data_IF_917394409960
#
_entry.id   IF_917394409960
#
_cell.length_a   1.000
_cell.length_b   1.000
_cell.length_c   1.000
_cell.angle_alpha   90.00
_cell.angle_beta   90.00
_cell.angle_gamma   90.00
#
_symmetry.space_group_name_H-M   'P 1'
#
loop_
_entity.id
_entity.type
_entity.pdbx_description
1 polymer ?
#
# COMPACT_ATOMS: atom_id res chain seq x y z
N UNK A 1 -13.42 -8.82 40.89
CA UNK A 1 -13.86 -10.15 39.60
C UNK A 1 -13.57 -9.30 38.12
N UNK A 2 -12.20 -10.15 38.10
CA UNK A 2 -11.68 -9.23 36.58
C UNK A 2 -12.05 -10.15 35.71
N UNK A 3 -12.80 -9.93 34.93
CA UNK A 3 -12.81 -10.46 33.40
C UNK A 3 -11.53 -10.77 32.84
N UNK A 4 -11.53 -11.86 32.73
CA UNK A 4 -10.22 -12.26 31.57
C UNK A 4 -10.47 -11.79 30.25
N UNK A 5 -9.87 -11.22 30.24
CA UNK A 5 -9.42 -10.59 29.01
C UNK A 5 -8.67 -11.77 28.25
N UNK A 6 -9.42 -12.41 27.40
CA UNK A 6 -9.46 -13.16 26.36
C UNK A 6 -8.70 -12.57 25.51
N UNK A 7 -7.30 -12.87 24.82
CA UNK A 7 -5.78 -12.17 24.87
C UNK A 7 -5.97 -12.66 22.92
N UNK A 8 -7.19 -11.35 22.93
CA UNK A 8 -7.09 -11.10 21.38
C UNK A 8 -5.82 -10.77 20.68
N UNK A 9 -5.77 -11.50 19.41
CA UNK A 9 -3.91 -11.62 18.81
C UNK A 9 -3.96 -10.10 18.61
N UNK A 10 -2.81 -9.86 18.37
CA UNK A 10 -2.61 -7.99 18.08
C UNK A 10 -2.97 -7.50 16.79
N UNK A 11 -3.96 -6.74 16.39
CA UNK A 11 -4.07 -6.11 15.42
C UNK A 11 -2.96 -6.24 14.00
N UNK A 12 -3.24 -6.93 12.65
CA UNK A 12 -2.66 -6.91 11.97
C UNK A 12 -3.03 -6.19 10.58
N UNK A 13 -2.10 -5.60 10.44
CA UNK A 13 -2.48 -3.95 9.52
C UNK A 13 -1.46 -4.65 8.16
N UNK A 14 -2.23 -5.03 6.77
CA UNK A 14 -1.21 -4.65 5.63
C UNK A 14 -0.86 -3.14 5.15
N UNK A 15 0.41 -2.39 4.80
CA UNK A 15 0.58 -1.78 4.35
C UNK A 15 1.17 -2.24 2.83
N UNK A 16 0.38 -1.14 1.79
CA UNK A 16 0.76 -1.41 0.83
C UNK A 16 1.08 0.13 -0.34
N UNK A 17 2.12 0.41 0.11
CA UNK A 17 2.75 1.50 -0.44
C UNK A 17 2.29 1.95 -2.41
N UNK A 18 2.35 2.99 -2.74
CA UNK A 18 2.86 3.29 -3.78
C UNK A 18 4.46 2.94 -4.15
N UNK A 19 4.69 2.02 -5.49
CA UNK A 19 6.10 1.63 -4.97
C UNK A 19 7.04 2.54 -5.89
N UNK A 20 6.99 3.90 -5.51
CA UNK A 20 8.19 4.97 -5.19
C UNK A 20 8.93 5.47 -3.62
N UNK A 21 9.64 5.75 -3.86
CA UNK A 21 10.71 6.08 -2.75
C UNK A 21 10.29 6.59 -1.83
N UNK A 22 9.82 7.87 -2.34
CA UNK A 22 8.78 8.84 -1.35
C UNK A 22 7.91 8.09 -0.71
N UNK A 23 6.91 7.72 -1.59
CA UNK A 23 5.39 6.94 -0.68
C UNK A 23 5.70 6.05 0.32
N UNK A 24 7.11 5.16 -0.06
CA UNK A 24 7.14 4.11 0.56
C UNK A 24 8.01 4.31 2.11
N UNK A 25 9.10 5.33 1.67
CA UNK A 25 9.45 6.25 3.44
C UNK A 25 8.56 6.28 4.11
N UNK A 26 7.70 7.40 3.72
CA UNK A 26 6.22 7.61 4.62
C UNK A 26 5.56 6.84 4.98
N UNK A 27 5.55 5.21 4.45
CA UNK A 27 4.80 4.39 5.00
C UNK A 27 5.71 3.81 5.76
N UNK A 28 7.00 3.39 5.47
CA UNK A 28 7.98 2.44 6.43
C UNK A 28 7.59 3.74 7.98
N UNK A 29 7.53 4.98 8.00
CA UNK A 29 7.20 5.65 9.52
C UNK A 29 6.28 5.22 10.10
N UNK A 30 5.45 5.48 8.78
CA UNK A 30 3.81 4.92 9.49
C UNK A 30 3.64 3.10 10.15
N UNK A 31 4.82 2.42 9.55
CA UNK A 31 4.61 1.22 10.22
C UNK A 31 5.37 0.93 11.02
N UNK A 32 6.41 1.88 11.97
CA UNK A 32 7.56 1.86 12.84
C UNK A 32 6.65 2.47 13.67
N UNK A 33 5.75 3.51 13.73
CA UNK A 33 5.06 3.91 14.62
C UNK A 33 3.44 2.70 14.86
N UNK A 34 2.96 1.91 13.92
CA UNK A 34 1.88 0.71 14.10
C UNK A 34 3.00 -0.28 15.29
N UNK A 35 4.07 -0.77 15.05
CA UNK A 35 5.13 -1.40 15.68
C UNK A 35 5.08 -1.42 17.36
N UNK A 36 5.73 0.46 17.53
CA UNK A 36 6.13 0.68 18.76
C UNK A 36 4.41 0.39 19.45
N UNK A 37 3.43 0.65 19.01
CA UNK A 37 2.33 0.23 19.36
C UNK A 37 1.21 -1.01 19.85
N UNK A 38 2.56 -2.24 19.73
CA UNK A 38 2.04 -3.50 19.41
C UNK A 38 1.38 -3.83 18.10
N UNK A 39 0.84 -3.17 17.56
CA UNK A 39 0.19 -3.74 16.14
C UNK A 39 1.16 -4.98 15.43
N UNK A 40 0.46 -5.71 14.34
CA UNK A 40 1.47 -6.33 13.25
C UNK A 40 1.05 -5.88 12.64
N UNK A 41 2.33 -5.80 11.86
CA UNK A 41 2.51 -4.93 10.40
C UNK A 41 3.10 -6.16 9.50
N UNK A 42 2.46 -6.19 7.93
CA UNK A 42 3.23 -6.86 7.12
C UNK A 42 3.33 -5.44 6.34
N UNK A 43 4.17 -5.29 5.95
CA UNK A 43 4.58 -4.19 4.73
C UNK A 43 5.18 -4.89 3.24
N UNK A 44 4.06 -4.58 2.36
CA UNK A 44 3.69 -5.25 0.97
C UNK A 44 4.66 -4.35 -0.22
N UNK A 45 5.89 -4.55 0.00
CA UNK A 45 7.09 -4.34 -1.47
C UNK A 45 6.47 -5.00 -2.74
N UNK A 46 7.05 -3.95 -3.53
CA UNK A 46 7.07 -4.73 -4.90
C UNK A 46 8.22 -4.97 -5.07
N UNK A 47 8.86 -6.21 -5.46
CA UNK A 47 9.97 -6.82 -5.83
C UNK A 47 11.27 -6.09 -5.61
N UNK A 48 11.09 -4.89 -6.71
CA UNK A 48 12.01 -3.72 -7.51
C UNK A 48 12.39 -3.12 -6.08
N UNK A 49 11.20 -2.33 -5.10
CA UNK A 49 11.68 -1.52 -4.32
C UNK A 49 11.93 -2.31 -3.04
N UNK A 50 11.86 -3.70 -3.10
CA UNK A 50 12.52 -5.14 -1.67
C UNK A 50 14.12 -4.85 -2.16
N UNK A 51 14.60 -4.85 -3.44
CA UNK A 51 16.01 -5.18 -4.12
C UNK A 51 16.51 -3.95 -4.07
N UNK A 52 15.80 -2.60 -3.78
CA UNK A 52 16.43 -1.09 -3.67
C UNK A 52 16.25 -0.85 -2.20
N UNK A 53 16.04 -1.19 -1.34
CA UNK A 53 15.75 -1.27 0.02
C UNK A 53 16.71 -2.01 0.50
N UNK A 54 17.39 -3.08 -0.07
CA UNK A 54 18.55 -3.87 0.61
C UNK A 54 19.56 -3.82 0.04
N UNK A 55 19.64 -3.30 -1.21
CA UNK A 55 21.03 -2.86 -1.39
C UNK A 55 21.48 -1.67 -1.53
N UNK A 56 20.81 -0.45 -1.04
CA UNK A 56 21.06 0.47 -0.77
C UNK A 56 20.92 1.24 0.41
N UNK A 57 20.25 0.54 1.63
CA UNK A 57 19.79 1.03 2.58
C UNK A 57 19.75 -0.23 3.71
N UNK A 58 20.13 -0.04 5.15
CA UNK A 58 19.39 -0.56 6.12
C UNK A 58 18.34 -0.65 6.49
N UNK A 59 17.09 -0.52 5.65
CA UNK A 59 16.25 -0.82 6.22
C UNK A 59 15.58 -1.94 6.73
N UNK A 60 16.25 -2.76 5.94
CA UNK A 60 15.58 -4.46 6.47
C UNK A 60 16.27 -4.65 7.83
N UNK A 61 17.53 -4.55 7.72
CA UNK A 61 18.22 -4.36 9.26
C UNK A 61 17.46 -3.78 10.40
N UNK A 62 16.92 -2.39 10.08
CA UNK A 62 16.38 -1.44 10.62
C UNK A 62 15.09 -2.69 11.40
N UNK A 63 14.62 -2.86 10.45
CA UNK A 63 12.98 -3.05 10.69
C UNK A 63 13.00 -4.86 11.99
N UNK A 64 14.11 -5.50 11.41
CA UNK A 64 13.99 -6.91 12.51
C UNK A 64 14.02 -6.50 13.88
N UNK A 65 14.24 -5.47 13.97
CA UNK A 65 13.93 -4.95 15.61
C UNK A 65 12.63 -4.82 16.28
N UNK A 66 11.51 -4.90 15.31
CA UNK A 66 10.20 -5.26 15.57
C UNK A 66 9.66 -6.64 15.41
N UNK A 67 9.54 -7.26 16.75
CA UNK A 67 9.27 -8.52 16.02
C UNK A 67 7.83 -8.59 15.34
N UNK A 68 6.85 -8.42 15.35
CA UNK A 68 5.73 -7.76 14.73
C UNK A 68 5.94 -7.25 13.45
N UNK A 69 6.60 -7.19 12.79
CA UNK A 69 7.17 -6.41 11.89
C UNK A 69 7.59 -7.76 10.33
N UNK A 70 7.00 -7.69 9.08
CA UNK A 70 7.49 -8.25 8.26
C UNK A 70 7.41 -7.68 6.60
N UNK A 71 8.61 -7.63 5.88
CA UNK A 71 8.34 -7.42 4.49
C UNK A 71 7.59 -8.43 3.70
N UNK A 72 7.14 -8.32 3.04
CA UNK A 72 6.25 -9.47 2.11
C UNK A 72 6.65 -8.93 0.40
N UNK A 73 6.36 -9.32 -0.37
CA UNK A 73 6.39 -8.55 -2.11
C UNK A 73 5.62 -9.21 -2.56
N UNK A 74 5.52 -8.37 -3.65
CA UNK A 74 4.81 -8.94 -5.53
C UNK A 74 5.79 -8.23 -6.30
N UNK A 75 5.52 -8.95 -7.38
CA UNK A 75 5.97 -8.45 -8.62
C UNK A 75 5.61 -7.25 -9.49
N UNK A 76 5.82 -6.00 -9.67
CA UNK A 76 4.63 -4.87 -10.15
C UNK A 76 4.46 -5.20 -12.16
N UNK A 77 5.40 -6.39 -12.23
CA UNK A 77 5.00 -6.50 -14.08
C UNK A 77 5.73 -5.55 -14.73
N UNK A 78 7.09 -4.93 -14.27
CA UNK A 78 8.18 -4.01 -15.66
C UNK A 78 8.89 -4.75 -15.10
N UNK A 79 10.51 -4.87 -16.15
CA UNK A 79 10.72 -5.70 -16.59
C UNK A 79 12.56 -4.92 -15.46
N UNK A 80 13.40 -5.24 -15.07
CA UNK A 80 14.05 -4.91 -14.23
C UNK A 80 14.93 -4.11 -14.22
N UNK A 81 14.98 -3.11 -15.52
CA UNK A 81 15.96 -2.10 -15.93
C UNK A 81 15.20 -0.92 -16.08
N UNK A 82 13.71 -0.94 -15.74
CA UNK A 82 12.95 0.35 -15.74
C UNK A 82 12.77 0.96 -14.88
N UNK A 83 13.29 2.11 -14.45
CA UNK A 83 13.92 3.30 -13.30
C UNK A 83 12.64 3.46 -12.90
N UNK A 84 11.10 3.13 -13.16
CA UNK A 84 9.86 3.44 -12.15
C UNK A 84 9.91 4.74 -11.86
N UNK A 85 9.98 5.68 -12.69
CA UNK A 85 9.55 6.91 -13.03
C UNK A 85 8.03 7.84 -13.00
N UNK A 86 8.02 9.00 -12.51
CA UNK A 86 6.84 9.42 -12.62
C UNK A 86 6.14 9.67 -13.59
N UNK A 87 7.00 9.70 -14.54
CA UNK A 87 6.79 10.21 -15.88
C UNK A 87 6.21 8.60 -16.97
N UNK A 88 6.51 7.57 -15.60
CA UNK A 88 5.72 5.92 -16.33
C UNK A 88 4.47 6.13 -15.58
N UNK A 89 4.14 6.82 -14.36
CA UNK A 89 3.44 6.63 -13.59
C UNK A 89 1.94 5.31 -13.62
N UNK A 90 1.50 5.90 -14.99
CA UNK A 90 0.07 5.20 -15.33
C UNK A 90 0.53 3.43 -15.91
N UNK A 91 1.65 3.34 -16.71
CA UNK A 91 2.29 2.22 -16.86
C UNK A 91 2.54 1.36 -15.84
N UNK A 92 3.24 1.84 -14.69
CA UNK A 92 3.30 1.23 -13.26
C UNK A 92 2.24 0.79 -13.23
N UNK A 93 1.15 1.51 -12.84
CA UNK A 93 0.08 1.37 -12.25
C UNK A 93 -0.83 0.39 -12.96
N UNK A 94 -0.75 0.01 -14.54
CA UNK A 94 -1.58 -0.57 -15.08
C UNK A 94 -0.88 -2.01 -15.15
N UNK A 95 0.63 -1.97 -14.86
CA UNK A 95 1.33 -3.43 -14.97
C UNK A 95 1.02 -3.44 -13.30
N UNK A 96 1.02 -3.10 -12.23
CA UNK A 96 0.53 -3.29 -11.40
C UNK A 96 -0.91 -4.33 -11.29
N UNK A 97 -1.10 -3.75 -11.86
CA UNK A 97 -3.02 -3.69 -12.14
C UNK A 97 -2.88 -5.26 -12.71
N UNK A 98 -2.48 -5.45 -13.85
CA UNK A 98 -2.16 -6.77 -13.87
C UNK A 98 -1.72 -8.01 -13.54
N UNK A 99 -0.41 -7.75 -12.88
CA UNK A 99 0.52 -9.19 -12.17
C UNK A 99 0.39 -8.97 -11.07
N UNK A 100 0.67 -7.51 -10.32
CA UNK A 100 0.99 -7.63 -8.92
C UNK A 100 -1.08 -7.70 -7.95
N UNK A 101 -1.54 -7.40 -8.81
CA UNK A 101 -2.92 -7.20 -8.06
C UNK A 101 -3.91 -8.11 -7.87
N UNK A 102 -3.47 -9.17 -8.57
CA UNK A 102 -4.53 -10.67 -8.33
C UNK A 102 -3.43 -11.24 -7.49
N UNK A 103 -1.89 -11.30 -7.72
CA UNK A 103 -1.39 -12.20 -6.38
C UNK A 103 -1.30 -11.33 -5.09
N UNK A 104 -1.70 -10.29 -5.04
CA UNK A 104 -1.96 -9.48 -3.85
C UNK A 104 -3.53 -9.78 -3.19
N UNK A 105 -4.37 -10.27 -4.02
CA UNK A 105 -5.56 -10.25 -3.65
C UNK A 105 -5.72 -11.88 -2.98
N UNK A 106 -4.78 -13.15 -4.15
CA UNK A 106 -4.69 -13.91 -3.39
C UNK A 106 -4.01 -14.40 -2.46
N UNK A 107 -2.98 -13.40 -1.88
CA UNK A 107 -2.24 -13.43 -0.63
C UNK A 107 -3.07 -13.39 0.48
N UNK A 108 -4.24 -12.41 0.29
CA UNK A 108 -5.29 -12.18 1.74
C UNK A 108 -6.62 -12.12 1.57
N UNK A 109 -7.10 -13.17 0.30
CA UNK A 109 -7.91 -14.21 0.19
C UNK A 109 -8.35 -15.33 0.67
N UNK A 110 -6.77 -16.29 -0.35
CA UNK A 110 -6.48 -17.57 -0.16
C UNK A 110 -5.45 -17.82 0.15
N UNK A 111 -4.25 -17.09 0.84
CA UNK A 111 -3.33 -17.05 1.04
C UNK A 111 -2.72 -16.68 2.44
N UNK A 112 -1.69 -16.55 3.14
CA UNK A 112 -1.39 -16.42 4.57
C UNK A 112 -2.10 -15.29 5.03
N UNK A 113 -2.65 -14.52 4.70
CA UNK A 113 -3.03 -13.23 5.14
C UNK A 113 -4.95 -13.35 4.60
N UNK A 114 -5.26 -14.16 4.48
CA UNK A 114 -6.83 -14.67 4.56
C UNK A 114 -7.81 -14.73 5.44
N UNK A 115 -8.60 -14.90 5.84
CA UNK A 115 -9.28 -14.63 7.19
C UNK A 115 -9.41 -15.86 7.65
N UNK A 116 -8.83 -17.45 6.82
CA UNK A 116 -9.48 -18.83 7.07
C UNK A 116 -8.16 -18.62 7.84
N UNK A 117 -6.66 -18.52 7.65
CA UNK A 117 -5.28 -18.81 7.88
C UNK A 117 -5.09 -18.25 9.53
N UNK A 118 -3.76 -18.92 10.19
CA UNK A 118 -3.19 -18.72 11.44
C UNK A 118 -3.34 -16.95 11.65
N UNK A 119 -3.48 -15.94 10.48
CA UNK A 119 -2.85 -15.11 10.84
C UNK A 119 -3.11 -13.93 9.99
N UNK A 120 -4.38 -13.97 9.82
CA UNK A 120 -5.43 -13.07 9.40
C UNK A 120 -5.24 -11.56 9.10
N UNK A 121 -4.76 -10.47 8.03
CA UNK A 121 -5.09 -9.40 8.14
C UNK A 121 -6.05 -8.87 8.73
N UNK A 122 -6.64 -7.99 9.88
CA UNK A 122 -7.52 -7.26 10.18
C UNK A 122 -7.93 -5.59 9.45
N UNK A 123 -6.54 -5.27 8.89
CA UNK A 123 -7.00 -3.71 8.41
C UNK A 123 -6.37 -3.77 7.14
N UNK A 124 -5.97 -2.94 6.24
CA UNK A 124 -5.63 -2.47 5.09
C UNK A 124 -5.22 -0.81 5.00
N UNK A 125 -3.90 -0.91 5.10
CA UNK A 125 -3.89 0.63 4.92
C UNK A 125 -2.79 0.67 3.21
N UNK A 126 -3.36 1.25 2.32
CA UNK A 126 -3.42 1.36 0.76
C UNK A 126 -3.16 2.74 0.22
N UNK A 127 -1.88 2.63 -0.44
CA UNK A 127 -1.77 4.15 -1.17
C UNK A 127 -3.26 4.32 -2.13
N UNK A 128 -3.39 5.79 -2.24
CA UNK A 128 -4.65 6.10 -2.95
C UNK A 128 -5.03 6.19 -3.87
N UNK A 129 -3.62 5.87 -4.81
CA UNK A 129 -3.43 5.38 -6.30
C UNK A 129 -4.20 4.13 -6.47
N UNK A 130 -4.21 3.26 -5.61
CA UNK A 130 -4.32 1.83 -5.05
C UNK A 130 -6.16 1.31 -5.54
N UNK A 131 -6.89 2.14 -6.17
CA UNK A 131 -8.71 2.01 -6.31
C UNK A 131 -8.77 0.78 -5.83
N UNK A 132 -8.14 -0.20 -6.74
CA UNK A 132 -8.58 -1.98 -6.89
C UNK A 132 -8.77 -2.00 -5.09
N UNK A 133 -7.87 -1.90 -4.10
CA UNK A 133 -7.92 -2.19 -2.46
C UNK A 133 -9.28 -1.95 -1.94
N UNK A 134 -10.29 -1.18 -2.43
CA UNK A 134 -11.45 -1.14 -2.08
C UNK A 134 -12.15 -2.42 -2.09
N UNK A 135 -12.24 -2.69 -3.23
CA UNK A 135 -12.81 -4.02 -3.88
C UNK A 135 -12.45 -5.42 -2.81
N UNK A 136 -11.25 -5.68 -2.53
CA UNK A 136 -10.14 -6.54 -2.46
C UNK A 136 -10.71 -6.26 -0.77
N UNK A 137 -10.72 -5.24 -0.04
CA UNK A 137 -10.88 -5.02 1.72
C UNK A 137 -12.06 -5.71 1.70
N UNK A 138 -13.89 -4.63 0.99
CA UNK A 138 -14.81 -5.68 1.20
C UNK A 138 -14.75 -6.65 1.07
N UNK A 139 -13.96 -7.84 0.09
CA UNK A 139 -13.97 -9.27 0.02
C UNK A 139 -13.78 -9.97 0.88
N UNK A 140 -12.81 -9.25 1.91
CA UNK A 140 -11.84 -9.65 3.03
C UNK A 140 -13.11 -9.57 4.51
N UNK A 141 -13.70 -8.98 4.20
CA UNK A 141 -13.79 -7.90 5.35
C UNK A 141 -13.42 -7.14 6.48
N UNK A 142 -12.40 -6.86 5.81
CA UNK A 142 -11.45 -5.34 7.05
C UNK A 142 -12.09 -4.09 6.18
N UNK A 143 -11.25 -2.92 7.22
CA UNK A 143 -11.40 -2.14 6.95
C UNK A 143 -9.93 -1.85 6.09
N UNK A 144 -10.10 -0.32 5.49
CA UNK A 144 -9.37 0.06 4.47
C UNK A 144 -9.24 1.46 5.04
N UNK A 145 -7.95 1.95 4.67
CA UNK A 145 -7.70 3.36 4.70
C UNK A 145 -6.63 3.61 3.76
N UNK A 146 -7.19 4.60 3.10
CA UNK A 146 -6.15 5.35 2.05
C UNK A 146 -5.50 5.98 2.87
N UNK A 147 -4.08 6.34 2.56
CA UNK A 147 -2.72 6.93 2.79
C UNK A 147 -2.44 7.65 1.78
N UNK A 148 -2.44 9.23 1.14
CA UNK A 148 -1.56 9.94 0.25
C UNK A 148 -0.75 10.70 0.70
N UNK A 149 0.68 10.58 0.27
CA UNK A 149 1.73 10.95 0.01
C UNK A 149 1.59 12.13 -0.47
N UNK A 150 0.42 12.54 -1.61
CA UNK A 150 0.32 14.20 -1.75
C UNK A 150 -0.11 14.98 -1.25
N UNK A 151 -0.13 16.28 -1.50
CA UNK A 151 -0.24 16.78 -1.11
C UNK A 151 -1.82 17.52 -0.93
N UNK A 152 -2.66 17.95 -0.19
CA UNK A 152 -3.37 17.87 0.26
C UNK A 152 -4.44 18.75 -0.62
N UNK A 153 -3.58 19.91 -1.50
CA UNK A 153 -4.33 20.91 -2.03
C UNK A 153 -4.28 20.04 -3.67
N UNK A 154 -3.36 19.11 -3.87
CA UNK A 154 -3.09 18.33 -5.49
C UNK A 154 -4.10 17.41 -4.92
N UNK A 155 -4.71 16.30 -4.12
CA UNK A 155 -5.13 15.53 -3.68
C UNK A 155 -7.26 16.08 -3.81
N UNK A 156 -7.29 17.47 -3.57
CA UNK A 156 -8.32 17.87 -3.77
C UNK A 156 -8.81 18.69 -5.55
N UNK A 157 -7.71 18.45 -6.36
CA UNK A 157 -8.34 18.64 -7.54
C UNK A 157 -8.93 17.63 -8.09
N UNK A 158 -8.42 16.46 -7.72
CA UNK A 158 -9.37 14.73 -8.45
C UNK A 158 -10.63 15.14 -8.20
N UNK A 159 -11.51 15.26 -7.01
CA UNK A 159 -12.68 15.35 -6.69
C UNK A 159 -13.32 16.63 -7.37
N UNK A 160 -12.61 17.58 -7.95
CA UNK A 160 -12.96 19.10 -8.53
C UNK A 160 -12.78 19.08 -10.26
N UNK A 161 -11.85 17.69 -10.75
CA UNK A 161 -12.23 17.44 -12.14
C UNK A 161 -12.75 17.39 -12.46
N UNK A 162 -14.06 16.73 -12.56
CA UNK A 162 -15.61 16.58 -13.32
C UNK A 162 -15.83 18.11 -13.24
N UNK A 163 -15.76 19.11 -12.42
CA UNK A 163 -16.74 20.17 -12.40
C UNK A 163 -16.21 21.38 -12.90
N UNK A 164 -14.38 20.86 -13.21
CA UNK A 164 -14.12 21.77 -14.49
C UNK A 164 -14.20 21.26 -15.86
N UNK A 165 -14.57 20.31 -15.86
CA UNK A 165 -14.83 19.69 -17.33
C UNK A 165 -16.20 20.38 -17.64
N UNK A 166 -17.52 19.82 -16.47
CA UNK A 166 -18.25 20.47 -16.68
C UNK A 166 -18.23 22.36 -17.35
N UNK A 167 -17.32 22.85 -16.22
CA UNK A 167 -17.59 24.58 -16.59
C UNK A 167 -16.74 24.79 -17.89
N UNK A 168 -15.80 23.74 -18.54
CA UNK A 168 -15.43 24.06 -19.85
C UNK A 168 -14.25 24.97 -19.33
N UNK A 169 -13.83 24.71 -17.85
CA UNK A 169 -12.69 25.61 -17.30
C UNK A 169 -11.50 24.66 -17.22
N UNK A 170 -10.72 24.61 -18.19
CA UNK A 170 -8.90 24.42 -18.70
C UNK A 170 -7.96 25.16 -18.09
N UNK A 171 -7.41 24.99 -17.60
CA UNK A 171 -6.12 25.70 -16.92
C UNK A 171 -4.93 25.95 -17.92
N UNK A 172 -5.13 24.92 -19.41
CA UNK A 172 -4.12 25.55 -20.39
C UNK A 172 -5.38 25.97 -21.65
N UNK A 173 -5.20 26.54 -22.37
CA UNK A 173 -5.95 27.16 -23.67
C UNK A 173 -4.79 26.47 -24.72
N UNK A 174 -4.96 25.46 -25.31
CA UNK A 174 -4.50 24.49 -26.46
C UNK A 174 -5.18 23.72 -27.18
N UNK A 175 -5.06 24.14 -28.53
CA UNK A 175 -5.26 23.13 -29.66
C UNK A 175 -4.38 21.41 -29.71
N UNK A 176 -5.55 20.64 -29.54
CA UNK A 176 -5.25 19.62 -29.59
C UNK A 176 -4.46 19.20 -31.31
#
# INVERSE_FOLDING_TARGET
MDSERESALPPHVLIFPLPIQGPVNCMLKLAELFCINGLKVTFLNSQHIQRCLSSCTNTESYFQRYPNFRFETVPDGLPEDNPRTVNEFFEMLDSMKAVGVPLFREMVTSGPYGPNFENPITCMVADGAFCFAVDIAKQIGVPLLYFDTISPCCLWTYPCLPKFIEADEFPFKGEL
#
